data_IF_164033752350
#
_entry.id   IF_164033752350
#
_cell.length_a   1.000
_cell.length_b   1.000
_cell.length_c   1.000
_cell.angle_alpha   90.00
_cell.angle_beta   90.00
_cell.angle_gamma   90.00
#
_symmetry.space_group_name_H-M   'P 1'
#
loop_
_entity.id
_entity.type
_entity.pdbx_description
1 polymer ?
#
# COMPACT_ATOMS: atom_id res chain seq x y z
N UNK A 1 3.15 -13.82 -17.27
CA UNK A 1 3.71 -12.40 -17.31
C UNK A 1 2.81 -11.61 -15.82
N UNK A 2 4.05 -10.92 -15.36
CA UNK A 2 3.63 -10.50 -14.13
C UNK A 2 3.00 -8.43 -14.31
N UNK A 3 1.76 -8.20 -13.51
CA UNK A 3 1.56 -6.96 -13.54
C UNK A 3 1.98 -5.61 -12.96
N UNK A 4 3.05 -5.45 -12.65
CA UNK A 4 4.31 -4.99 -11.91
C UNK A 4 4.26 -4.94 -10.88
N UNK A 5 4.25 -5.95 -10.21
CA UNK A 5 4.51 -5.87 -8.74
C UNK A 5 5.60 -6.09 -8.36
N UNK A 6 6.22 -5.62 -7.24
CA UNK A 6 7.61 -5.23 -6.79
C UNK A 6 7.81 -6.91 -5.99
N UNK A 7 8.41 -7.38 -5.67
CA UNK A 7 8.55 -8.46 -4.48
C UNK A 7 9.16 -8.24 -3.47
N UNK A 8 8.78 -8.64 -2.41
CA UNK A 8 9.04 -7.85 -1.15
C UNK A 8 9.63 -9.62 -0.41
N UNK A 9 10.56 -9.24 0.29
CA UNK A 9 10.82 -10.22 1.43
C UNK A 9 10.36 -9.53 2.49
N UNK A 10 9.55 -10.56 3.46
CA UNK A 10 8.97 -10.39 4.64
C UNK A 10 9.78 -10.96 5.73
N UNK A 11 11.20 -11.39 6.21
CA UNK A 11 11.60 -11.78 6.89
C UNK A 11 12.48 -10.87 7.63
N UNK A 12 13.14 -9.63 6.78
CA UNK A 12 13.61 -8.60 7.40
C UNK A 12 12.87 -7.53 6.69
N UNK A 13 14.19 -6.23 6.56
CA UNK A 13 14.11 -5.14 5.91
C UNK A 13 14.61 -5.53 4.32
N UNK A 14 13.45 -5.51 3.68
CA UNK A 14 13.91 -5.88 2.08
C UNK A 14 14.43 -4.03 1.61
N UNK A 15 15.76 -3.59 1.36
CA UNK A 15 16.34 -2.72 1.18
C UNK A 15 15.98 -2.27 -0.28
N UNK A 16 15.93 -3.66 -0.79
CA UNK A 16 16.06 -3.69 -2.18
C UNK A 16 14.29 -3.46 -2.89
N UNK A 17 13.76 -4.24 -2.18
CA UNK A 17 12.08 -3.55 -2.62
C UNK A 17 11.66 -2.11 -2.17
N UNK A 18 12.78 -1.50 -1.21
CA UNK A 18 12.13 -0.21 -0.41
C UNK A 18 12.56 0.74 -1.99
N UNK A 19 14.00 1.13 -2.02
CA UNK A 19 14.56 1.62 -3.49
C UNK A 19 13.81 1.45 -4.35
N UNK A 20 13.54 -0.36 -4.84
CA UNK A 20 12.54 0.05 -6.57
C UNK A 20 11.24 0.56 -6.32
N UNK A 21 10.62 0.99 -5.69
CA UNK A 21 9.69 1.61 -4.44
C UNK A 21 9.87 3.44 -5.03
N UNK A 22 10.81 3.57 -4.37
CA UNK A 22 11.49 4.62 -4.52
C UNK A 22 11.75 5.21 -6.54
N UNK A 23 12.15 3.89 -6.70
CA UNK A 23 12.65 4.17 -7.91
C UNK A 23 11.27 4.48 -9.14
N UNK A 24 10.23 3.46 -8.99
CA UNK A 24 8.86 3.93 -9.57
C UNK A 24 8.26 5.10 -9.35
N UNK A 25 8.26 5.97 -7.94
CA UNK A 25 8.20 7.26 -7.52
C UNK A 25 8.38 8.29 -8.56
N UNK A 26 9.71 7.96 -8.52
CA UNK A 26 11.27 8.96 -9.40
C UNK A 26 10.40 8.88 -10.50
N UNK A 27 10.28 8.28 -11.00
CA UNK A 27 10.08 7.71 -12.30
C UNK A 27 8.88 8.71 -12.69
N UNK A 28 7.64 8.92 -12.06
CA UNK A 28 6.88 9.56 -12.12
C UNK A 28 5.56 8.53 -11.96
N UNK A 29 5.71 7.09 -12.17
CA UNK A 29 4.84 6.11 -11.75
C UNK A 29 4.44 6.19 -10.37
N UNK A 30 3.16 5.18 -10.17
CA UNK A 30 1.98 5.33 -9.20
C UNK A 30 2.62 3.93 -8.28
N UNK A 31 2.79 3.99 -7.33
CA UNK A 31 3.01 3.45 -6.14
C UNK A 31 1.63 2.64 -5.11
N UNK A 32 1.18 1.32 -5.37
CA UNK A 32 0.04 1.03 -4.83
C UNK A 32 0.36 0.01 -3.38
N UNK A 33 0.09 0.93 -2.28
CA UNK A 33 0.56 0.36 -0.96
C UNK A 33 -0.76 -0.03 -0.39
N UNK A 34 -0.95 -1.79 -0.02
CA UNK A 34 -2.08 -1.92 1.35
C UNK A 34 -1.17 -1.81 2.80
N UNK A 35 -1.20 -0.61 3.78
CA UNK A 35 -0.70 -0.84 4.62
C UNK A 35 -0.80 -0.96 6.06
N UNK A 36 -1.70 -2.34 6.10
CA UNK A 36 -1.91 -3.28 6.97
C UNK A 36 -0.75 -4.24 6.35
N UNK A 37 -0.27 -4.55 5.34
CA UNK A 37 0.93 -5.69 4.87
C UNK A 37 -0.22 -6.67 5.17
N UNK A 38 -1.34 -7.36 5.27
CA UNK A 38 -2.02 -8.56 5.49
C UNK A 38 -3.80 -8.15 4.91
N UNK A 39 -3.63 -9.45 4.61
CA UNK A 39 -5.84 -9.14 4.54
C UNK A 39 -6.48 -9.30 5.34
N UNK A 40 -7.25 -8.47 5.99
CA UNK A 40 -7.86 -8.30 6.99
C UNK A 40 -9.39 -8.04 6.75
N UNK A 41 -10.11 -7.75 7.48
CA UNK A 41 -11.68 -7.31 7.58
C UNK A 41 -11.51 -5.68 7.09
N UNK A 42 -10.63 -4.85 6.84
CA UNK A 42 -10.71 -3.64 5.81
C UNK A 42 -11.13 -2.55 7.36
N UNK A 43 -10.56 -2.66 8.04
CA UNK A 43 -10.72 -1.97 9.61
C UNK A 43 -9.37 -0.82 9.66
N UNK A 44 -8.69 -0.69 8.76
CA UNK A 44 -7.17 -0.53 9.38
C UNK A 44 -6.63 -0.05 10.79
N UNK A 45 -6.88 -1.32 11.35
CA UNK A 45 -6.76 -1.31 12.96
C UNK A 45 -5.03 -0.80 12.99
N UNK A 46 -4.30 -1.42 12.10
CA UNK A 46 -2.79 -1.40 11.64
C UNK A 46 -2.36 -0.90 10.86
N UNK A 47 -1.69 0.52 10.89
CA UNK A 47 -0.93 0.47 9.55
C UNK A 47 0.61 0.68 9.77
N UNK A 48 0.98 0.20 8.89
CA UNK A 48 2.52 0.31 8.89
C UNK A 48 3.04 1.59 8.42
N UNK A 49 4.27 1.95 9.61
CA UNK A 49 5.00 3.63 8.91
C UNK A 49 5.19 3.48 7.63
N UNK A 50 5.97 2.49 7.06
CA UNK A 50 6.33 2.65 5.51
C UNK A 50 6.25 3.34 4.75
N UNK A 51 4.46 3.49 5.05
CA UNK A 51 3.49 4.16 3.88
C UNK A 51 4.37 5.96 4.27
N UNK A 52 4.02 6.05 5.26
CA UNK A 52 4.81 7.63 5.27
C UNK A 52 5.97 7.63 5.15
N UNK A 53 7.15 6.70 4.80
CA UNK A 53 8.68 7.18 4.80
C UNK A 53 8.70 7.58 3.15
N UNK A 54 7.16 6.32 2.29
CA UNK A 54 7.35 6.77 0.73
C UNK A 54 6.69 8.19 0.03
N UNK A 55 5.83 8.60 1.30
CA UNK A 55 5.75 10.00 0.81
C UNK A 55 6.30 10.87 1.19
N UNK A 56 7.12 11.35 2.39
CA UNK A 56 8.15 11.81 2.84
C UNK A 56 9.40 12.12 2.41
N UNK A 57 9.84 10.45 1.89
CA UNK A 57 10.97 10.79 0.72
C UNK A 57 11.02 10.89 -0.70
N UNK A 58 9.63 10.60 -0.79
CA UNK A 58 9.59 11.16 -2.89
C UNK A 58 8.96 12.33 -3.05
N UNK A 59 8.23 12.66 -1.83
CA UNK A 59 7.25 13.64 -1.95
C UNK A 59 6.11 13.89 -2.97
N UNK A 60 5.65 12.51 -3.50
CA UNK A 60 4.51 12.12 -3.83
C UNK A 60 3.23 12.03 -2.92
N UNK A 61 1.94 12.60 -3.70
CA UNK A 61 1.03 12.88 -3.22
C UNK A 61 0.24 11.19 -2.88
N UNK A 62 -0.73 11.51 -1.21
CA UNK A 62 -0.96 10.10 -0.76
C UNK A 62 -2.43 10.84 -1.40
N UNK A 63 -3.13 9.59 -2.29
CA UNK A 63 -4.67 9.24 -2.76
C UNK A 63 -4.94 7.80 -1.57
N UNK A 64 -5.99 8.02 -0.88
CA UNK A 64 -6.45 7.32 -0.42
C UNK A 64 -7.57 6.63 -0.86
N UNK A 65 -7.40 5.11 -1.03
CA UNK A 65 -8.50 4.57 -2.17
C UNK A 65 -8.75 2.95 -1.21
N UNK A 66 -10.41 3.02 -1.58
CA UNK A 66 -10.72 1.74 -0.78
C UNK A 66 -11.17 0.77 -1.59
N UNK A 67 -10.75 -0.75 -1.17
CA UNK A 67 -11.17 -1.94 -2.81
C UNK A 67 -12.55 -2.28 -2.02
N UNK A 68 -13.60 -2.44 -2.39
CA UNK A 68 -14.66 -2.57 -2.36
C UNK A 68 -15.19 -4.69 -3.28
N UNK A 69 -16.02 -5.33 -2.36
CA UNK A 69 -16.74 -6.31 -2.70
C UNK A 69 -15.34 -7.46 -3.27
N UNK A 70 -14.41 -7.50 -2.67
CA UNK A 70 -13.00 -8.43 -2.71
C UNK A 70 -13.40 -9.81 -1.74
N UNK A 71 -14.53 -9.35 -0.52
CA UNK A 71 -14.98 -10.41 -0.05
C UNK A 71 -16.43 -10.61 0.49
N UNK A 72 -16.81 -11.27 0.32
CA UNK A 72 -18.30 -11.41 0.81
C UNK A 72 -18.79 -10.80 2.06
N UNK A 73 -18.24 -9.92 2.86
CA UNK A 73 -18.02 -9.31 3.79
C UNK A 73 -18.31 -8.04 3.91
N UNK A 74 -19.74 -7.10 3.65
CA UNK A 74 -19.16 -5.50 3.61
C UNK A 74 -18.31 -5.12 5.30
N UNK A 75 -17.33 -4.71 4.64
CA UNK A 75 -16.16 -3.91 5.59
C UNK A 75 -17.18 -2.82 6.91
N UNK A 76 -16.77 -2.49 8.04
CA UNK A 76 -17.83 -2.45 8.69
C UNK A 76 -17.58 -0.74 8.45
N UNK A 77 -16.50 0.13 7.61
CA UNK A 77 -15.81 1.17 7.04
C UNK A 77 -16.95 1.92 5.39
N UNK A 78 -17.09 0.56 5.02
CA UNK A 78 -17.97 0.77 3.71
C UNK A 78 -19.16 1.76 3.78
N UNK A 79 -19.96 1.80 5.04
CA UNK A 79 -21.21 2.19 5.18
C UNK A 79 -20.84 4.21 5.79
N UNK A 80 -19.16 4.18 5.52
CA UNK A 80 -18.52 6.10 6.58
C UNK A 80 -18.24 5.83 5.23
N UNK A 81 -17.75 5.84 4.16
CA UNK A 81 -17.24 5.98 2.82
C UNK A 81 -18.27 7.45 2.43
N UNK A 82 -17.40 9.02 1.90
CA UNK A 82 -18.56 9.22 1.23
C UNK A 82 -19.05 8.83 0.44
#
# INVERSE_FOLDING_TARGET
>A
RGIGQLAVDRSGTDRTAITGALDVLAAGHVLGIFPEGTRGEGDFAALRAGLAYFAVRSGAPVVPVAVLGSTDRAGRLVRKLP
#
